data_IF_066960234750
#
_entry.id   IF_066960234750
#
_cell.length_a   1.000
_cell.length_b   1.000
_cell.length_c   1.000
_cell.angle_alpha   90.00
_cell.angle_beta   90.00
_cell.angle_gamma   90.00
#
_symmetry.space_group_name_H-M   'P 1'
#
loop_
_entity.id
_entity.type
_entity.pdbx_description
1 polymer ?
#
# COMPACT_ATOMS: atom_id res chain seq x y z
N UNK A 1 3.48 -23.16 -14.23
CA UNK A 1 3.11 -23.68 -13.02
C UNK A 1 2.12 -22.40 -12.46
N UNK A 2 1.87 -21.86 -12.37
CA UNK A 2 1.12 -20.58 -12.18
C UNK A 2 0.26 -20.19 -12.89
N UNK A 3 0.40 -19.92 -14.30
CA UNK A 3 -0.72 -20.25 -15.56
C UNK A 3 -2.07 -20.93 -15.56
N UNK A 4 -1.50 -22.35 -14.96
CA UNK A 4 -2.65 -23.70 -14.71
C UNK A 4 -3.65 -23.11 -13.75
N UNK A 5 -4.75 -23.10 -13.58
CA UNK A 5 -5.57 -23.53 -12.61
C UNK A 5 -5.93 -24.63 -12.73
N UNK A 6 -6.05 -24.94 -11.15
CA UNK A 6 -6.63 -26.58 -10.79
C UNK A 6 -7.24 -26.65 -9.43
N UNK A 7 -8.97 -26.83 -10.05
CA UNK A 7 -9.81 -26.67 -8.47
C UNK A 7 -9.37 -27.45 -7.19
N UNK A 8 -8.63 -28.49 -7.91
CA UNK A 8 -7.94 -29.19 -6.62
C UNK A 8 -6.66 -28.53 -5.89
N UNK A 9 -6.22 -27.41 -5.94
CA UNK A 9 -5.47 -26.51 -5.51
C UNK A 9 -5.77 -26.46 -3.93
N UNK A 10 -4.91 -26.29 -2.83
CA UNK A 10 -5.18 -25.47 -1.77
C UNK A 10 -5.52 -24.40 -1.73
N UNK A 11 -6.01 -23.30 -1.39
CA UNK A 11 -6.75 -21.93 -0.99
C UNK A 11 -5.36 -20.92 -1.21
N UNK A 12 -4.19 -21.18 -1.14
CA UNK A 12 -3.12 -20.74 -0.81
C UNK A 12 -2.50 -20.62 -2.20
N UNK A 13 -2.29 -22.00 -2.98
CA UNK A 13 -1.86 -21.56 -4.38
C UNK A 13 -2.92 -21.22 -5.28
N UNK A 14 -4.24 -21.34 -5.00
CA UNK A 14 -5.40 -20.58 -5.79
C UNK A 14 -5.35 -19.10 -5.53
N UNK A 15 -4.65 -18.37 -4.78
CA UNK A 15 -4.82 -17.14 -4.26
C UNK A 15 -3.41 -16.39 -5.02
N UNK A 16 -2.45 -17.42 -5.02
CA UNK A 16 -1.12 -17.41 -5.85
C UNK A 16 -1.14 -17.46 -6.89
N UNK A 17 -1.67 -18.11 -8.01
CA UNK A 17 -2.30 -18.28 -9.22
C UNK A 17 -3.01 -17.10 -9.65
N UNK A 18 -3.86 -16.80 -8.61
CA UNK A 18 -4.84 -15.25 -9.09
C UNK A 18 -4.17 -14.35 -8.83
N UNK A 19 -3.30 -14.02 -7.87
CA UNK A 19 -2.71 -13.17 -8.03
C UNK A 19 -1.58 -12.95 -9.41
N UNK A 20 -0.75 -14.00 -9.93
CA UNK A 20 -0.06 -14.11 -10.83
C UNK A 20 -0.21 -13.74 -12.15
N UNK A 21 -2.11 -14.38 -12.50
CA UNK A 21 -2.91 -13.90 -13.53
C UNK A 21 -3.20 -12.85 -14.08
N UNK A 22 -3.73 -12.21 -12.66
CA UNK A 22 -3.77 -10.67 -12.77
C UNK A 22 -2.62 -9.78 -12.93
N UNK A 23 -1.50 -9.77 -12.51
CA UNK A 23 -0.32 -8.73 -12.68
C UNK A 23 0.05 -9.18 -14.38
N UNK A 24 -0.16 -10.72 -15.23
CA UNK A 24 0.67 -11.07 -16.15
C UNK A 24 -0.61 -10.23 -17.49
N UNK A 25 -1.91 -9.78 -16.87
CA UNK A 25 -3.11 -9.57 -17.90
C UNK A 25 -2.49 -8.14 -18.11
N UNK A 26 -1.48 -7.83 -18.92
CA UNK A 26 -0.80 -6.36 -19.37
C UNK A 26 -2.12 -5.83 -19.92
N UNK A 27 -2.86 -6.46 -20.77
CA UNK A 27 -4.18 -5.51 -21.53
C UNK A 27 -4.95 -5.02 -21.12
N UNK A 28 -5.09 -5.87 -19.67
CA UNK A 28 -6.19 -5.41 -18.89
C UNK A 28 -5.84 -3.89 -18.03
N UNK A 29 -4.41 -4.22 -17.66
CA UNK A 29 -3.44 -3.16 -16.64
C UNK A 29 -3.90 -1.81 -17.86
N UNK A 30 -3.41 -2.15 -19.22
CA UNK A 30 -3.25 -0.91 -19.84
C UNK A 30 -4.41 -0.71 -19.94
N UNK A 31 -5.61 -1.27 -20.35
CA UNK A 31 -6.71 -0.46 -20.83
C UNK A 31 -7.71 0.24 -18.83
N UNK A 32 -6.90 0.31 -17.78
CA UNK A 32 -7.24 0.75 -16.97
C UNK A 32 -6.21 2.11 -17.01
N UNK A 33 -5.21 2.31 -16.76
CA UNK A 33 -4.38 2.92 -17.31
C UNK A 33 -4.05 3.48 -15.96
N UNK A 34 -3.72 5.21 -15.73
CA UNK A 34 -3.69 5.54 -14.40
C UNK A 34 -5.01 5.47 -13.20
N UNK A 35 -5.67 5.30 -13.76
CA UNK A 35 -7.47 5.22 -13.05
C UNK A 35 -7.26 4.61 -11.44
N UNK A 36 -6.30 3.39 -11.26
CA UNK A 36 -6.51 3.33 -10.22
C UNK A 36 -5.67 3.91 -9.00
N UNK A 37 -4.41 4.67 -9.88
CA UNK A 37 -3.81 5.24 -8.82
C UNK A 37 -4.31 6.80 -8.41
N UNK A 38 -4.80 7.05 -9.56
CA UNK A 38 -5.80 8.59 -9.30
C UNK A 38 -7.07 8.60 -8.39
N UNK A 39 -7.75 7.48 -7.86
CA UNK A 39 -8.64 6.88 -7.36
C UNK A 39 -8.29 6.87 -6.04
N UNK A 40 -6.71 6.56 -5.61
CA UNK A 40 -5.97 6.13 -4.41
C UNK A 40 -5.85 8.01 -4.52
N UNK A 41 -5.36 8.28 -5.41
CA UNK A 41 -4.81 9.57 -4.98
C UNK A 41 -6.35 10.69 -4.15
N UNK A 42 -6.93 10.17 -5.15
CA UNK A 42 -8.18 11.13 -3.69
C UNK A 42 -8.45 10.77 -2.94
N UNK A 43 -8.39 9.36 -2.60
CA UNK A 43 -8.72 8.51 -1.45
C UNK A 43 -7.55 8.76 -0.10
N UNK A 44 -6.09 9.17 -0.48
CA UNK A 44 -5.40 9.93 0.38
C UNK A 44 -5.07 11.56 0.81
N UNK A 45 -6.02 11.83 0.44
CA UNK A 45 -5.87 13.22 0.55
C UNK A 45 -5.13 14.21 -0.54
N UNK A 46 -4.98 13.35 -2.03
CA UNK A 46 -4.30 13.91 -2.87
C UNK A 46 -3.01 14.47 -3.09
N UNK A 47 -2.23 14.85 -4.01
CA UNK A 47 -0.54 15.69 -4.04
C UNK A 47 -0.51 16.38 -4.61
N UNK A 48 -0.04 17.26 -3.59
CA UNK A 48 0.02 18.89 -3.95
C UNK A 48 0.82 18.77 -5.65
N UNK A 49 1.88 17.87 -5.93
CA UNK A 49 2.27 18.50 -7.29
C UNK A 49 1.42 18.34 -8.50
N UNK A 50 0.22 17.83 -8.61
CA UNK A 50 -0.84 17.37 -9.57
C UNK A 50 -2.03 17.99 -9.14
N UNK A 51 -1.63 19.32 -8.24
CA UNK A 51 -3.40 19.81 -8.09
C UNK A 51 -3.32 21.20 -7.05
N UNK A 52 -3.30 22.49 -8.42
CA UNK A 52 -3.18 23.69 -8.17
C UNK A 52 -3.83 23.98 -7.21
N UNK A 53 -4.88 23.78 -7.13
CA UNK A 53 -5.46 24.54 -5.98
C UNK A 53 -5.57 23.04 -4.10
N UNK A 54 -4.67 22.84 -4.28
CA UNK A 54 -4.48 21.71 -3.08
C UNK A 54 -4.89 22.25 -1.66
N UNK A 55 -3.49 23.19 -1.53
CA UNK A 55 -3.56 24.49 -0.61
C UNK A 55 -5.32 24.87 -0.03
N UNK A 56 -5.77 24.90 -0.75
CA UNK A 56 -7.61 25.67 -1.07
C UNK A 56 -8.73 24.74 -0.60
N UNK A 57 -8.24 23.14 -1.09
CA UNK A 57 -9.36 22.15 -0.86
C UNK A 57 -8.88 21.09 -0.04
N UNK A 58 -7.70 20.93 -0.05
CA UNK A 58 -7.07 19.80 0.77
C UNK A 58 -6.65 20.34 2.00
N UNK A 59 -5.61 20.72 2.02
CA UNK A 59 -4.72 21.65 3.08
C UNK A 59 -5.77 21.74 4.69
N UNK A 60 -6.74 22.37 4.84
CA UNK A 60 -7.80 22.37 5.70
C UNK A 60 -7.94 21.78 6.55
N UNK A 61 -8.10 20.26 6.10
CA UNK A 61 -8.43 19.35 6.42
C UNK A 61 -6.99 18.02 6.41
N UNK A 62 -6.47 18.75 6.46
CA UNK A 62 -4.88 17.73 6.01
C UNK A 62 -4.11 17.68 7.43
N UNK A 63 -3.63 16.29 8.24
CA UNK A 63 -3.15 16.50 8.98
C UNK A 63 -1.69 15.30 8.86
N UNK A 64 -0.80 15.33 9.47
CA UNK A 64 0.64 14.55 9.19
C UNK A 64 0.36 13.57 9.97
N UNK A 65 -0.07 13.61 10.86
CA UNK A 65 -0.61 12.21 12.14
C UNK A 65 -1.55 11.36 11.18
N UNK A 66 -2.24 11.91 10.54
CA UNK A 66 -3.79 10.79 10.20
C UNK A 66 -3.00 10.42 8.89
N UNK A 67 -2.28 11.01 8.04
CA UNK A 67 -1.90 10.86 6.45
C UNK A 67 -0.82 10.14 6.95
N UNK A 68 0.32 10.20 7.67
CA UNK A 68 1.23 9.17 8.06
C UNK A 68 0.54 7.75 9.02
N UNK A 69 -0.63 7.67 9.37
CA UNK A 69 -1.19 6.46 9.55
C UNK A 69 -1.60 5.91 8.87
N UNK A 70 -2.99 6.47 7.77
CA UNK A 70 -3.32 5.94 6.76
C UNK A 70 -2.15 4.89 5.68
N UNK A 71 -0.87 5.71 5.69
CA UNK A 71 0.43 5.14 4.75
C UNK A 71 0.42 4.15 5.31
N UNK A 72 0.91 4.08 6.70
CA UNK A 72 1.37 2.95 7.35
C UNK A 72 0.31 1.60 7.64
N UNK A 73 -1.10 2.04 7.82
CA UNK A 73 -1.65 0.92 8.40
C UNK A 73 -2.86 0.47 7.00
N UNK A 74 -3.41 1.05 6.48
CA UNK A 74 -3.83 0.29 5.02
C UNK A 74 -2.98 0.55 3.56
N UNK A 75 -1.79 1.17 3.62
CA UNK A 75 -0.49 0.78 2.36
C UNK A 75 0.64 0.45 2.78
N UNK A 76 0.73 0.21 3.95
CA UNK A 76 1.82 -0.82 4.42
C UNK A 76 3.30 0.28 3.75
N UNK A 77 3.22 1.82 3.65
CA UNK A 77 4.21 2.52 3.00
C UNK A 77 4.60 3.24 4.40
N UNK A 78 5.84 3.31 4.42
CA UNK A 78 6.96 4.24 5.51
C UNK A 78 7.45 5.05 4.75
N UNK A 79 6.49 6.49 5.41
CA UNK A 79 7.36 7.55 4.57
C UNK A 79 7.96 8.69 5.61
N UNK A 80 9.08 9.40 5.67
CA UNK A 80 9.45 10.32 7.07
C UNK A 80 10.28 9.51 7.88
N UNK A 81 9.64 8.73 8.53
CA UNK A 81 10.33 7.53 9.01
C UNK A 81 10.25 6.09 8.77
N UNK A 82 10.74 5.12 8.77
CA UNK A 82 10.07 3.85 9.44
C UNK A 82 9.76 3.51 10.82
N UNK A 83 8.75 2.80 10.59
CA UNK A 83 8.14 2.59 11.93
C UNK A 83 7.60 1.10 11.40
N UNK A 84 7.70 -0.23 12.69
CA UNK A 84 8.02 -1.83 12.47
C UNK A 84 7.82 -1.80 14.02
N UNK A 85 7.29 -2.90 13.61
CA UNK A 85 7.30 -3.68 15.28
C UNK A 85 8.37 -5.70 14.94
N UNK A 86 9.44 -5.20 15.95
CA UNK A 86 10.03 -6.21 15.72
C UNK A 86 10.64 -6.50 16.96
N UNK A 87 10.92 -7.89 16.90
CA UNK A 87 11.81 -8.84 18.52
C UNK A 87 12.77 -7.44 19.57
N UNK A 88 12.31 -7.07 20.60
CA UNK A 88 13.70 -6.52 21.26
C UNK A 88 14.94 -7.17 21.59
N UNK A 89 15.78 -6.51 20.23
CA UNK A 89 17.60 -7.06 20.53
C UNK A 89 17.57 -7.13 22.39
N UNK A 90 17.47 -6.97 23.50
CA UNK A 90 17.81 -7.25 24.95
C UNK A 90 16.68 -8.41 25.31
N UNK A 91 15.56 -8.83 24.91
CA UNK A 91 14.60 -10.03 24.68
C UNK A 91 14.36 -10.33 24.15
N UNK A 92 14.42 -11.01 22.85
CA UNK A 92 13.76 -11.60 21.96
C UNK A 92 12.38 -12.69 21.91
N UNK A 93 11.70 -12.44 23.19
CA UNK A 93 10.65 -12.75 23.42
C UNK A 93 9.53 -12.00 23.67
N UNK A 94 9.89 -10.72 23.16
CA UNK A 94 9.30 -9.49 23.31
C UNK A 94 9.35 -8.75 22.40
N UNK A 95 8.09 -7.97 21.76
CA UNK A 95 8.07 -7.13 20.39
C UNK A 95 7.98 -5.39 21.10
N UNK A 96 8.80 -4.61 20.48
CA UNK A 96 8.78 -3.57 21.13
C UNK A 96 8.83 -2.50 19.47
N UNK A 97 8.15 -1.61 19.49
CA UNK A 97 7.92 -0.46 18.15
C UNK A 97 9.41 0.24 17.70
N UNK A 98 10.20 -0.07 16.97
CA UNK A 98 11.13 0.47 16.28
C UNK A 98 10.80 1.69 15.29
N UNK A 99 11.44 2.65 15.71
CA UNK A 99 11.41 3.94 14.83
C UNK A 99 13.05 4.34 14.09
N UNK A 100 13.25 4.32 13.26
CA UNK A 100 14.19 4.60 12.31
C UNK A 100 13.92 6.08 11.32
N UNK A 101 15.14 6.27 10.76
CA UNK A 101 15.51 6.80 9.19
C UNK A 101 14.87 6.19 8.14
N UNK A 102 14.82 5.92 7.04
CA UNK A 102 14.28 5.28 5.92
C UNK A 102 15.75 5.12 5.46
#
# INVERSE_FOLDING_TARGET
>A
VLEKTDDRDRDAFKKAKQLYKSCMNANFIEKRDAAPLLNLLDEIGGWPATMSDWDVTKEPDWSLESTLTLFHTNYNRRVVFDTLVWFDIRNTSKYVIYVSKI
#
